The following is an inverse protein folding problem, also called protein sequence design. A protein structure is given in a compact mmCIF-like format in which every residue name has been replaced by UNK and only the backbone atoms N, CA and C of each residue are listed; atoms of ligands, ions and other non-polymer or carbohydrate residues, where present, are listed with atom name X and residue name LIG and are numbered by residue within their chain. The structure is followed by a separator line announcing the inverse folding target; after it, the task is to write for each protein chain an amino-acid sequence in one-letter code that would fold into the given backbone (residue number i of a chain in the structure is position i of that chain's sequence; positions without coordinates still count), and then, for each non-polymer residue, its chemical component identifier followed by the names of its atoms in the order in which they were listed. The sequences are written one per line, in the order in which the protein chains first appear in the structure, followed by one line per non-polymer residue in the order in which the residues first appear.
data_IF_202689152418
#
_entry.id   IF_202689152418
#
_cell.length_a   1.000
_cell.length_b   1.000
_cell.length_c   1.000
_cell.angle_alpha   90.00
_cell.angle_beta   90.00
_cell.angle_gamma   90.00
#
_symmetry.space_group_name_H-M   'P 1'
#
loop_
_entity.id
_entity.type
_entity.pdbx_description
1 polymer ?
#
# COMPACT_ATOMS: atom_id res chain seq x y z
N UNK A 1 -14.53 -14.90 -80.20
CA UNK A 1 -12.95 -15.82 -79.39
C UNK A 1 -12.44 -15.14 -77.65
N UNK A 2 -13.25 -15.79 -77.08
CA UNK A 2 -13.75 -15.43 -75.51
C UNK A 2 -12.39 -16.01 -74.81
N UNK A 3 -12.13 -15.97 -74.11
CA UNK A 3 -10.54 -16.44 -73.06
C UNK A 3 -11.16 -16.78 -71.77
N UNK A 4 -11.14 -17.81 -70.88
CA UNK A 4 -11.82 -18.15 -69.47
C UNK A 4 -10.66 -17.71 -69.00
N UNK A 5 -11.76 -16.16 -67.93
CA UNK A 5 -10.85 -15.78 -66.75
C UNK A 5 -11.39 -16.85 -65.75
N UNK A 6 -9.99 -17.97 -65.50
CA UNK A 6 -10.45 -18.90 -64.45
C UNK A 6 -9.28 -18.09 -63.26
N UNK A 7 -9.65 -17.31 -62.68
CA UNK A 7 -9.46 -16.92 -61.25
C UNK A 7 -8.63 -17.86 -60.84
N UNK A 8 -7.51 -18.33 -60.08
CA UNK A 8 -7.52 -19.66 -59.25
C UNK A 8 -7.76 -19.89 -57.82
N UNK A 9 -8.31 -20.93 -57.68
CA UNK A 9 -9.37 -21.07 -55.85
C UNK A 9 -8.02 -20.93 -54.47
N UNK A 10 -6.80 -20.73 -55.14
CA UNK A 10 -5.58 -20.51 -54.32
C UNK A 10 -5.50 -19.59 -52.61
N UNK A 11 -5.82 -18.20 -53.35
CA UNK A 11 -5.50 -17.32 -52.81
C UNK A 11 -6.74 -16.43 -51.64
N UNK A 12 -7.62 -17.10 -51.66
CA UNK A 12 -8.89 -17.08 -50.59
C UNK A 12 -8.29 -16.95 -49.68
N UNK A 13 -7.72 -18.22 -48.90
CA UNK A 13 -6.96 -18.15 -47.60
C UNK A 13 -6.37 -17.25 -46.73
N UNK A 14 -5.28 -16.49 -47.62
CA UNK A 14 -4.18 -16.02 -47.24
C UNK A 14 -4.67 -14.36 -47.22
N UNK A 15 -6.40 -14.02 -48.12
CA UNK A 15 -6.71 -12.78 -47.65
C UNK A 15 -7.67 -12.73 -46.47
N UNK A 16 -7.89 -13.69 -46.36
CA UNK A 16 -8.81 -14.22 -45.11
C UNK A 16 -8.42 -13.99 -43.70
N UNK A 17 -6.58 -14.27 -43.60
CA UNK A 17 -5.53 -14.58 -42.73
C UNK A 17 -5.46 -12.91 -42.81
N UNK A 18 -4.84 -11.95 -43.41
CA UNK A 18 -4.64 -10.61 -43.58
C UNK A 18 -5.78 -9.97 -42.98
N UNK A 19 -7.22 -10.50 -42.98
CA UNK A 19 -8.65 -9.59 -42.80
C UNK A 19 -8.34 -9.52 -41.19
N UNK A 20 -8.06 -10.73 -40.90
CA UNK A 20 -8.43 -11.12 -39.72
C UNK A 20 -7.25 -10.80 -38.79
N UNK A 21 -6.01 -10.39 -39.17
CA UNK A 21 -5.00 -9.96 -38.34
C UNK A 21 -5.06 -8.67 -38.43
N UNK A 22 -6.11 -8.00 -39.34
CA UNK A 22 -5.67 -6.23 -39.43
C UNK A 22 -6.77 -5.44 -38.50
N UNK A 23 -7.95 -6.57 -38.26
CA UNK A 23 -8.94 -6.36 -37.60
C UNK A 23 -8.75 -6.37 -36.05
N UNK A 24 -7.60 -7.49 -35.94
CA UNK A 24 -7.23 -7.87 -34.41
C UNK A 24 -6.58 -7.46 -33.71
N UNK A 25 -5.92 -6.37 -35.02
CA UNK A 25 -4.57 -5.34 -34.70
C UNK A 25 -5.65 -4.05 -34.06
N UNK A 26 -6.38 -3.50 -34.87
CA UNK A 26 -7.24 -2.55 -34.28
C UNK A 26 -7.86 -2.60 -32.96
N UNK A 27 -8.34 -3.96 -32.77
CA UNK A 27 -8.85 -3.88 -31.65
C UNK A 27 -7.65 -3.78 -30.66
N UNK A 28 -6.47 -4.45 -30.55
CA UNK A 28 -5.28 -4.18 -30.02
C UNK A 28 -5.23 -3.32 -29.84
N UNK A 29 -4.96 -2.35 -30.83
CA UNK A 29 -4.46 -0.56 -30.56
C UNK A 29 -5.22 0.46 -29.77
N UNK A 30 -6.80 -0.16 -30.18
CA UNK A 30 -7.76 0.84 -28.82
C UNK A 30 -7.61 0.60 -27.60
N UNK A 31 -7.80 -0.69 -27.13
CA UNK A 31 -7.25 -0.87 -25.76
C UNK A 31 -5.45 -0.38 -24.98
N UNK A 32 -4.71 0.55 -26.17
CA UNK A 32 -3.73 1.01 -25.45
C UNK A 32 -4.08 2.59 -25.52
N UNK A 33 -4.57 3.03 -25.77
CA UNK A 33 -5.66 4.63 -25.68
C UNK A 33 -6.71 4.73 -25.29
N UNK A 34 -7.21 3.92 -23.82
CA UNK A 34 -8.14 4.29 -23.26
C UNK A 34 -7.48 5.50 -22.52
N UNK A 35 -8.07 6.61 -22.63
CA UNK A 35 -7.61 8.06 -21.41
C UNK A 35 -7.75 7.45 -20.42
N UNK A 36 -7.28 7.56 -19.67
CA UNK A 36 -7.93 7.76 -18.16
C UNK A 36 -8.69 8.39 -17.59
N UNK A 37 -10.21 7.66 -17.37
CA UNK A 37 -11.14 8.44 -16.80
C UNK A 37 -10.51 8.92 -15.79
N UNK A 38 -10.61 10.43 -15.75
CA UNK A 38 -9.78 11.31 -14.72
C UNK A 38 -10.41 10.84 -13.03
N UNK A 39 -10.01 10.31 -12.90
CA UNK A 39 -10.34 9.52 -11.92
C UNK A 39 -11.16 10.53 -10.59
N UNK A 40 -12.11 10.28 -10.39
CA UNK A 40 -13.13 10.52 -9.82
C UNK A 40 -12.83 11.03 -8.22
N UNK A 41 -13.00 12.67 -8.32
CA UNK A 41 -12.44 13.15 -6.66
C UNK A 41 -12.73 12.95 -5.52
N UNK A 42 -11.26 12.62 -5.21
CA UNK A 42 -11.18 12.50 -3.37
C UNK A 42 -11.74 13.43 -3.07
N UNK A 43 -13.14 12.90 -2.48
CA UNK A 43 -13.74 14.06 -1.74
C UNK A 43 -13.37 14.66 -0.88
N UNK A 44 -13.17 15.95 -0.91
CA UNK A 44 -12.25 16.53 0.42
C UNK A 44 -12.60 15.85 1.76
N UNK A 45 -13.68 15.80 2.00
CA UNK A 45 -14.34 14.89 3.51
C UNK A 45 -13.68 13.64 3.20
N UNK A 46 -12.86 13.43 2.51
CA UNK A 46 -12.49 11.73 2.76
C UNK A 46 -10.83 11.86 2.99
N UNK A 47 -10.93 13.09 2.50
CA UNK A 47 -9.09 13.48 2.57
C UNK A 47 -9.05 13.91 4.11
N UNK A 48 -10.12 14.94 4.37
CA UNK A 48 -9.70 15.72 5.82
C UNK A 48 -9.68 14.67 6.86
N UNK A 49 -10.64 13.27 6.70
CA UNK A 49 -10.82 12.50 7.41
C UNK A 49 -9.68 11.40 7.43
N UNK A 50 -8.55 11.26 6.66
CA UNK A 50 -7.26 10.25 6.63
C UNK A 50 -6.64 11.12 7.46
N UNK A 51 -6.36 13.17 7.58
CA UNK A 51 -5.38 13.87 7.49
C UNK A 51 -6.03 13.62 9.50
N UNK A 52 -7.12 13.56 9.77
CA UNK A 52 -7.35 13.29 11.38
C UNK A 52 -7.21 12.18 11.63
N UNK A 53 -7.34 11.26 11.37
CA UNK A 53 -6.99 9.84 11.46
C UNK A 53 -5.65 9.61 11.71
N UNK A 54 -4.54 10.20 10.66
CA UNK A 54 -3.35 10.34 11.20
C UNK A 54 -2.94 10.99 11.97
N UNK A 55 -3.33 12.14 12.02
CA UNK A 55 -2.95 12.80 13.22
C UNK A 55 -3.12 12.68 14.66
N UNK A 56 -4.40 12.32 14.80
CA UNK A 56 -4.77 11.10 16.57
C UNK A 56 -4.09 10.07 16.10
N UNK A 57 -3.68 9.43 15.13
CA UNK A 57 -2.59 8.44 15.61
C UNK A 57 -1.26 8.79 16.22
N UNK A 58 -0.86 9.82 15.54
CA UNK A 58 0.44 10.54 15.54
C UNK A 58 0.44 11.08 17.33
N UNK A 59 -0.79 11.69 17.39
CA UNK A 59 -1.04 12.29 19.03
C UNK A 59 -1.05 11.20 19.87
N UNK A 60 -2.14 10.15 19.46
CA UNK A 60 -1.91 9.22 20.63
C UNK A 60 -0.53 8.22 20.92
N UNK A 61 -0.03 7.77 19.85
CA UNK A 61 1.38 7.45 19.68
C UNK A 61 2.27 7.94 20.83
N UNK A 62 2.50 9.95 20.47
CA UNK A 62 3.28 10.27 21.43
C UNK A 62 2.78 10.49 23.09
N UNK A 63 1.45 10.09 23.32
CA UNK A 63 1.01 10.40 25.00
C UNK A 63 0.71 9.57 25.82
N UNK A 64 0.17 8.02 24.71
CA UNK A 64 -0.29 7.16 25.22
C UNK A 64 1.34 6.14 25.94
N UNK A 65 2.61 5.80 25.53
CA UNK A 65 3.29 5.07 26.09
C UNK A 65 3.72 6.01 27.25
N UNK A 66 2.90 7.17 27.56
CA UNK A 66 3.61 8.21 29.13
C UNK A 66 2.78 7.31 30.33
N UNK A 67 1.87 7.10 29.89
CA UNK A 67 0.37 6.40 30.96
C UNK A 67 0.72 4.87 30.94
N UNK A 68 0.52 4.71 29.69
CA UNK A 68 1.19 2.56 29.92
C UNK A 68 2.57 2.31 28.96
N UNK A 69 3.29 2.05 29.12
CA UNK A 69 4.65 1.74 29.02
C UNK A 69 5.10 0.59 27.88
N UNK A 70 3.59 -0.41 28.28
CA UNK A 70 3.90 -1.54 26.84
C UNK A 70 3.15 -0.53 25.56
N UNK A 71 2.58 0.62 25.80
CA UNK A 71 2.00 1.19 24.33
C UNK A 71 3.22 1.82 23.73
N UNK A 72 4.50 1.79 23.99
CA UNK A 72 5.60 2.25 23.36
C UNK A 72 6.26 0.81 22.39
N UNK A 73 5.64 -0.02 22.29
CA UNK A 73 5.91 -1.37 21.51
C UNK A 73 4.84 -1.22 20.55
N UNK A 74 3.73 -0.30 20.55
CA UNK A 74 2.51 -0.83 19.90
C UNK A 74 3.46 1.14 18.73
N UNK A 75 2.78 0.51 17.22
CA UNK A 75 2.75 1.48 16.07
C UNK A 75 1.91 2.22 15.38
N UNK A 76 0.77 2.37 16.12
CA UNK A 76 -0.19 2.81 15.97
C UNK A 76 -0.22 4.11 14.67
N UNK A 77 0.89 4.62 14.15
CA UNK A 77 0.84 5.43 13.06
C UNK A 77 1.34 4.59 11.91
N UNK A 78 1.67 3.59 11.63
CA UNK A 78 2.44 2.14 11.32
C UNK A 78 0.37 1.50 10.93
N UNK A 79 0.06 0.93 12.06
CA UNK A 79 -1.15 0.18 11.51
C UNK A 79 -2.20 1.52 10.40
N UNK A 80 -2.27 2.53 11.29
CA UNK A 80 -3.24 3.80 10.21
C UNK A 80 -2.93 3.43 9.29
N UNK A 81 -1.68 3.66 8.59
CA UNK A 81 -0.70 3.46 7.33
C UNK A 81 -0.79 2.36 6.67
N UNK A 82 -1.04 1.20 7.15
CA UNK A 82 -1.45 0.01 6.59
C UNK A 82 -3.02 0.05 6.02
N UNK A 83 -3.51 -0.21 7.11
CA UNK A 83 -5.31 0.03 6.68
C UNK A 83 -5.22 0.81 5.76
N UNK A 84 -4.97 1.96 5.85
CA UNK A 84 -5.42 2.85 4.34
C UNK A 84 -4.47 1.98 3.25
N UNK A 85 -3.65 1.67 2.94
CA UNK A 85 -2.23 0.91 2.18
C UNK A 85 -3.65 -0.20 1.86
N UNK A 86 -4.14 -0.90 2.45
CA UNK A 86 -5.01 -2.48 2.19
C UNK A 86 -6.27 -1.90 1.57
N UNK A 87 -6.95 -0.29 2.26
CA UNK A 87 -8.33 0.14 1.61
C UNK A 87 -8.28 0.32 0.25
N UNK A 88 -7.37 1.49 -0.30
CA UNK A 88 -6.99 1.92 -2.06
C UNK A 88 -6.93 1.11 -2.41
N UNK A 89 -5.75 -0.07 -2.16
CA UNK A 89 -5.06 -0.98 -2.99
C UNK A 89 -4.01 -0.45 -4.09
N UNK A 90 -4.30 1.04 -4.30
CA UNK A 90 -2.90 1.70 -5.25
C UNK A 90 -2.07 1.90 -4.34
N UNK A 91 -0.92 1.54 -4.36
CA UNK A 91 0.69 1.83 -4.50
C UNK A 91 0.84 3.09 -4.34
N UNK A 92 0.80 3.80 -5.27
CA UNK A 92 1.19 5.64 -5.06
C UNK A 92 0.33 6.63 -3.98
N UNK A 93 -1.00 6.44 -3.61
CA UNK A 93 -1.66 7.14 -2.47
C UNK A 93 -0.63 6.57 -1.27
N UNK A 94 -0.77 5.11 -1.12
CA UNK A 94 -0.24 4.72 -0.01
C UNK A 94 0.68 5.03 0.67
N UNK A 95 1.69 4.88 -0.55
CA UNK A 95 3.55 5.83 -0.24
C UNK A 95 3.40 6.81 0.05
N UNK A 96 2.63 8.09 -0.59
CA UNK A 96 2.56 9.42 -0.32
C UNK A 96 2.12 9.56 1.07
N UNK A 97 0.97 8.72 1.45
CA UNK A 97 0.86 8.91 2.90
C UNK A 97 1.30 8.24 3.92
N UNK A 98 2.01 7.32 3.64
CA UNK A 98 3.35 6.17 4.33
C UNK A 98 4.71 7.95 4.63
N UNK A 99 4.50 8.06 3.43
CA UNK A 99 5.91 9.32 3.53
C UNK A 99 5.60 10.45 4.47
N UNK A 100 4.04 10.74 4.23
CA UNK A 100 3.76 12.00 4.91
C UNK A 100 3.65 11.29 6.71
N UNK A 101 3.40 10.52 6.87
CA UNK A 101 3.15 9.78 8.15
C UNK A 101 4.53 9.44 8.95
N UNK A 102 5.46 9.16 8.37
CA UNK A 102 6.69 8.93 8.34
C UNK A 102 7.50 10.16 9.12
N UNK A 103 7.31 11.11 8.09
CA UNK A 103 8.01 11.80 8.21
C UNK A 103 7.53 12.93 9.63
N UNK A 104 6.08 13.28 9.62
CA UNK A 104 5.18 13.54 10.66
C UNK A 104 6.08 13.41 11.98
N UNK A 105 6.29 11.51 11.78
CA UNK A 105 6.27 10.86 13.14
C UNK A 105 7.94 11.27 13.33
N UNK A 106 8.69 11.47 12.93
CA UNK A 106 10.23 11.95 13.23
C UNK A 106 10.14 13.78 13.59
N UNK A 107 9.45 14.22 12.81
CA UNK A 107 9.57 15.31 13.44
C UNK A 107 8.92 15.65 14.87
N UNK A 108 7.89 14.82 15.65
CA UNK A 108 7.44 15.25 16.18
C UNK A 108 8.16 13.98 17.85
N UNK A 109 8.85 12.91 17.29
CA UNK A 109 9.66 12.44 18.03
C UNK A 109 11.07 12.72 18.32
N UNK A 110 11.15 13.69 17.51
CA UNK A 110 12.80 14.28 17.82
C UNK A 110 13.66 13.48 17.43
N UNK A 111 13.22 12.44 16.68
CA UNK A 111 14.14 11.56 15.33
C UNK A 111 14.99 12.39 14.20
N UNK A 112 16.21 11.78 13.72
CA UNK A 112 16.76 12.25 12.98
C UNK A 112 15.71 12.44 11.80
N UNK A 113 14.84 13.32 11.18
CA UNK A 113 13.90 13.44 10.03
C UNK A 113 14.68 12.78 9.09
N UNK A 114 13.35 11.84 8.70
CA UNK A 114 13.21 10.82 6.96
C UNK A 114 13.41 9.59 7.25
N UNK A 115 13.91 9.21 8.99
CA UNK A 115 13.88 7.74 8.81
C UNK A 115 12.70 7.03 8.99
N UNK A 116 11.37 7.49 9.89
CA UNK A 116 10.25 6.55 9.36
C UNK A 116 9.63 7.37 8.45
N UNK A 117 10.22 8.33 7.65
CA UNK A 117 9.76 9.11 6.42
C UNK A 117 10.09 7.40 5.51
N UNK A 118 11.28 7.36 5.53
CA UNK A 118 11.98 6.43 4.48
C UNK A 118 11.17 5.11 4.62
N UNK A 119 11.06 4.26 5.58
CA UNK A 119 10.17 3.08 5.91
C UNK A 119 9.15 2.86 6.07
N UNK A 120 8.31 4.19 6.29
CA UNK A 120 6.89 4.01 5.94
C UNK A 120 6.25 3.85 4.74
N UNK A 121 7.03 4.92 4.22
CA UNK A 121 6.59 4.60 2.54
C UNK A 121 6.88 3.39 2.05
N UNK A 122 8.37 2.76 1.94
CA UNK A 122 8.20 1.35 1.48
C UNK A 122 7.31 0.22 2.44
N UNK A 123 7.22 0.45 3.29
CA UNK A 123 5.84 -0.27 3.98
C UNK A 123 4.37 0.02 3.07
N UNK A 124 4.13 0.99 3.05
CA UNK A 124 2.64 1.39 2.61
C UNK A 124 3.00 1.14 0.96
N UNK A 125 3.69 1.46 0.16
CA UNK A 125 3.46 0.64 -0.98
C UNK A 125 3.76 -0.82 -1.12
N UNK A 126 4.65 -1.42 -0.37
CA UNK A 126 4.52 -2.74 -0.18
C UNK A 126 3.59 -3.10 -0.18
N UNK A 127 2.74 -2.71 1.33
CA UNK A 127 1.53 -2.92 1.81
C UNK A 127 -0.14 -3.17 1.02
N UNK A 128 0.29 -2.06 -0.23
CA UNK A 128 -0.64 -2.24 -0.83
C UNK A 128 -0.64 -2.52 -2.37
N UNK A 129 0.49 -3.09 -2.30
CA UNK A 129 1.09 -4.50 -3.82
C UNK A 129 0.47 -5.54 -3.03
N UNK A 130 0.67 -5.58 -2.55
CA UNK A 130 0.44 -7.16 -1.43
C UNK A 130 -0.85 -7.29 -1.32
N UNK A 131 -1.67 -6.32 -0.38
CA UNK A 131 -3.12 -6.06 -0.57
C UNK A 131 -4.26 -6.27 -1.78
N UNK A 132 -3.64 -5.83 -3.22
CA UNK A 132 -3.99 -6.09 -4.25
C UNK A 132 -3.83 -7.59 -4.61
N UNK A 133 -3.18 -8.83 -4.16
CA UNK A 133 -2.64 -10.45 -3.84
C UNK A 133 -3.23 -10.85 -3.51
N UNK A 134 -3.29 -10.46 -1.91
CA UNK A 134 -3.92 -10.93 -0.70
C UNK A 134 -5.65 -11.05 -0.31
N UNK A 135 -6.32 -11.97 0.01
CA UNK A 135 -7.59 -11.95 0.71
C UNK A 135 -7.08 -11.20 2.24
N UNK A 136 -7.26 -9.58 2.09
CA UNK A 136 -7.54 -8.83 3.78
C UNK A 136 -8.81 -8.41 4.19
N UNK A 137 -9.84 -9.38 3.83
CA UNK A 137 -11.35 -9.31 4.31
C UNK A 137 -11.46 -10.16 5.94
N UNK A 138 -10.86 -11.34 5.94
CA UNK A 138 -10.82 -11.83 7.26
C UNK A 138 -9.60 -11.21 8.36
N UNK A 139 -10.15 -11.55 9.39
CA UNK A 139 -9.03 -10.49 10.12
C UNK A 139 -7.59 -11.63 10.69
N UNK A 140 -7.86 -13.02 10.33
CA UNK A 140 -6.18 -13.77 10.42
C UNK A 140 -5.45 -13.34 9.62
N UNK A 141 -5.72 -12.99 7.99
CA UNK A 141 -4.88 -12.48 7.01
C UNK A 141 -4.25 -11.08 7.36
N UNK A 142 -5.22 -10.40 7.47
CA UNK A 142 -5.07 -9.06 8.04
C UNK A 142 -3.66 -9.37 9.84
N UNK A 143 -4.37 -10.14 10.39
CA UNK A 143 -3.29 -10.36 11.53
C UNK A 143 -2.09 -10.14 11.34
N UNK A 144 -1.63 -11.79 10.67
CA UNK A 144 0.09 -12.09 9.83
C UNK A 144 0.54 -10.75 9.35
N UNK A 145 -0.19 -10.07 7.99
CA UNK A 145 0.29 -8.93 7.26
C UNK A 145 0.80 -8.18 8.31
N UNK A 146 -0.26 -7.49 9.47
CA UNK A 146 0.57 -6.23 10.41
C UNK A 146 0.97 -6.68 10.81
N UNK A 147 1.17 -8.07 11.10
CA UNK A 147 3.01 -8.86 11.97
C UNK A 147 4.05 -8.31 11.53
N UNK A 148 3.61 -9.05 10.00
CA UNK A 148 4.91 -8.76 8.62
C UNK A 148 5.28 -7.17 8.09
N UNK A 149 4.23 -6.35 8.13
CA UNK A 149 4.72 -5.54 8.22
C UNK A 149 5.47 -4.46 9.26
N UNK A 150 5.27 -4.63 10.47
CA UNK A 150 6.06 -4.40 11.65
C UNK A 150 7.19 -4.93 11.73
N UNK A 151 7.16 -6.22 11.28
CA UNK A 151 8.77 -6.76 11.38
C UNK A 151 9.35 -5.97 10.25
N UNK A 152 9.16 -5.78 9.04
CA UNK A 152 9.49 -5.03 7.82
C UNK A 152 9.88 -3.68 8.52
N UNK A 153 8.77 -3.14 9.18
CA UNK A 153 9.36 -1.55 9.42
C UNK A 153 10.73 -1.49 10.63
N UNK A 154 10.38 -2.59 11.42
CA UNK A 154 11.50 -2.55 12.48
C UNK A 154 12.70 -2.93 12.26
N UNK A 155 12.97 -3.75 11.15
CA UNK A 155 14.16 -4.51 10.51
C UNK A 155 14.54 -3.17 9.18
N UNK A 156 14.01 -2.53 8.69
CA UNK A 156 14.55 -1.12 7.87
C UNK A 156 14.51 -0.41 8.19
N UNK A 157 14.24 0.18 9.69
CA UNK A 157 14.30 1.32 10.65
C UNK A 157 15.90 1.00 11.51
N UNK A 158 15.89 -0.18 11.84
CA UNK A 158 17.56 -0.33 12.26
C UNK A 158 18.31 -0.78 11.03
N UNK A 159 18.06 -1.01 9.95
CA UNK A 159 19.66 -1.50 8.71
C UNK A 159 20.08 0.65 8.29
N UNK A 160 18.71 1.08 8.78
CA UNK A 160 18.90 2.69 8.02
C UNK A 160 19.42 3.53 9.49
N UNK A 161 19.56 2.86 10.39
CA UNK A 161 20.28 3.64 11.54
C UNK A 161 21.99 3.34 11.57
N UNK A 162 22.11 1.86 11.69
CA UNK A 162 22.91 1.46 11.17
C UNK A 162 24.01 2.20 10.10
N UNK A 163 23.42 1.64 9.32
CA UNK A 163 23.94 1.86 7.63
C UNK A 163 24.14 3.44 7.30
N UNK A 164 23.28 4.28 7.79
CA UNK A 164 23.08 5.69 7.00
C UNK A 164 23.53 6.98 8.10
N UNK A 165 23.78 6.12 9.97
CA UNK A 165 23.44 7.03 10.64
C UNK A 165 24.81 6.44 11.53
N UNK A 166 25.09 5.35 11.61
CA UNK A 166 26.33 4.88 11.97
C UNK A 166 26.31 4.76 14.00
N UNK A 167 25.18 4.42 13.63
CA UNK A 167 24.79 4.53 15.03
C UNK A 167 24.69 2.89 15.59
N UNK A 168 25.28 2.12 16.43
CA UNK A 168 25.08 0.99 16.84
C UNK A 168 24.29 0.48 17.67
N UNK A 169 22.96 0.06 17.24
CA UNK A 169 21.63 -0.35 17.82
C UNK A 169 21.37 -1.35 17.99
N UNK A 170 20.73 -2.31 19.31
CA UNK A 170 20.49 -3.10 19.30
C UNK A 170 19.12 -3.50 19.08
N UNK A 171 19.10 -4.79 18.31
CA UNK A 171 17.86 -5.44 17.63
C UNK A 171 17.18 -6.09 18.40
N UNK A 172 16.59 -6.24 19.62
CA UNK A 172 16.48 -7.44 20.33
C UNK A 172 15.08 -8.49 19.79
N UNK A 173 15.66 -9.56 19.10
CA UNK A 173 14.97 -10.05 18.36
C UNK A 173 13.22 -10.56 19.23
N UNK A 174 13.66 -11.58 20.30
CA UNK A 174 12.69 -11.45 20.86
C UNK A 174 11.34 -10.48 21.23
N UNK A 175 11.83 -9.30 21.71
CA UNK A 175 10.96 -8.12 22.03
C UNK A 175 10.31 -8.00 20.26
N UNK A 176 10.93 -7.42 19.71
CA UNK A 176 10.65 -7.04 18.47
C UNK A 176 9.45 -8.54 17.90
N UNK A 177 9.56 -10.14 17.85
CA UNK A 177 8.59 -10.53 17.83
C UNK A 177 7.59 -10.76 18.41
N UNK A 178 7.61 -10.28 20.07
CA UNK A 178 6.59 -10.31 20.61
C UNK A 178 5.78 -8.88 20.28
N UNK A 179 6.41 -7.79 20.11
CA UNK A 179 5.78 -6.62 19.36
C UNK A 179 5.25 -6.96 18.21
N UNK A 180 5.94 -7.73 17.32
CA UNK A 180 4.95 -7.70 16.40
C UNK A 180 4.19 -8.62 16.11
N UNK A 181 3.42 -9.41 17.40
CA UNK A 181 2.20 -9.98 17.96
C UNK A 181 1.49 -9.55 18.24
N UNK A 182 1.82 -8.38 18.92
CA UNK A 182 0.99 -7.02 19.75
C UNK A 182 0.59 -6.32 18.65
N UNK A 183 1.05 -5.40 18.16
CA UNK A 183 0.85 -5.02 16.70
C UNK A 183 -0.09 -5.32 15.74
N UNK A 184 -0.24 -6.75 15.76
CA UNK A 184 -0.97 -7.61 14.67
C UNK A 184 -2.62 -8.08 15.32
N UNK A 185 -2.50 -8.09 16.88
CA UNK A 185 -3.61 -8.18 17.83
C UNK A 185 -3.89 -6.67 18.08
N UNK A 186 -3.36 -5.91 18.04
CA UNK A 186 -4.22 -4.70 18.55
C UNK A 186 -4.42 -4.04 16.92
N UNK A 187 -3.98 -3.83 16.02
CA UNK A 187 -4.24 -3.63 14.24
C UNK A 187 -5.47 -4.35 14.21
N UNK A 188 -5.56 -5.63 14.22
CA UNK A 188 -7.45 -6.44 13.88
C UNK A 188 -8.09 -5.34 14.92
N UNK A 189 -7.92 -5.14 15.70
CA UNK A 189 -9.05 -4.54 16.82
C UNK A 189 -9.21 -3.00 16.02
N UNK A 190 -8.48 -2.35 15.73
CA UNK A 190 -8.21 -1.20 15.26
C UNK A 190 -9.12 -0.86 13.90
N UNK A 191 -8.57 -1.85 13.04
CA UNK A 191 -9.35 -2.29 11.67
C UNK A 191 -10.54 -2.67 11.80
N UNK A 192 -10.77 -2.91 12.54
CA UNK A 192 -12.39 -3.19 12.72
C UNK A 192 -13.15 -1.74 13.33
N UNK A 193 -12.70 -1.14 13.83
CA UNK A 193 -12.77 0.30 14.66
C UNK A 193 -12.80 1.17 13.09
N UNK A 194 -11.80 1.07 12.30
CA UNK A 194 -11.88 2.65 11.30
C UNK A 194 -12.76 1.31 10.28
N UNK A 195 -13.16 -0.02 9.90
CA UNK A 195 -14.00 -0.24 8.92
C UNK A 195 -15.28 0.20 9.29
N UNK A 196 -15.74 0.68 10.97
CA UNK A 196 -17.32 1.17 11.04
C UNK A 196 -17.15 2.99 10.62
N UNK A 197 -15.94 3.20 11.34
CA UNK A 197 -15.57 4.94 10.98
C UNK A 197 -15.67 5.69 9.18
N UNK A 198 -15.29 4.71 8.38
CA UNK A 198 -15.52 4.55 6.89
C UNK A 198 -16.23 4.48 6.69
N UNK A 199 -17.70 3.80 7.05
CA UNK A 199 -18.74 3.54 6.18
C UNK A 199 -19.73 4.24 6.43
N UNK A 200 -19.35 5.56 7.56
CA UNK A 200 -20.19 7.09 8.12
C UNK A 200 -20.03 7.95 7.14
N UNK A 201 -18.44 7.97 6.48
CA UNK A 201 -17.86 9.34 5.80
C UNK A 201 -18.36 9.33 4.73
#
# INVERSE_FOLDING_TARGET
MEAPTVSPPFFQPALRIAMNFRDKLGHSLRRRHREPDLPQRATLRGVIFWVVVGAVSLLVQVYLPVYAPLASQLELPLIVTLYLAFLVRDPVPALLYGALMGVSQDALLAQPVGLFGIVKTLAAYSAASASSRLDVEHPAPRCVLICFFFLFHQFFYWVLREALLGLDVQFPILLTLAAAMLNGAAGVLIFLLLDRLVRVV
#
